data_IF_426301283640
#
_entry.id   IF_426301283640
#
_cell.length_a   1.000
_cell.length_b   1.000
_cell.length_c   1.000
_cell.angle_alpha   90.00
_cell.angle_beta   90.00
_cell.angle_gamma   90.00
#
_symmetry.space_group_name_H-M   'P 1'
#
loop_
_entity.id
_entity.type
_entity.pdbx_description
1 polymer ?
#
# COMPACT_ATOMS: atom_id res chain seq x y z
N UNK A 1 -40.29 -12.91 -14.63
CA UNK A 1 -39.55 -11.75 -15.44
C UNK A 1 -39.55 -10.68 -14.26
N UNK A 2 -39.47 -10.42 -13.14
CA UNK A 2 -39.34 -9.32 -12.19
C UNK A 2 -38.36 -10.15 -11.35
N UNK A 3 -38.01 -10.49 -11.67
CA UNK A 3 -36.70 -11.01 -10.47
C UNK A 3 -35.41 -11.06 -11.96
N UNK A 4 -35.10 -11.21 -12.67
CA UNK A 4 -33.86 -10.99 -13.52
C UNK A 4 -33.91 -9.39 -13.49
N UNK A 5 -34.61 -8.31 -13.47
CA UNK A 5 -34.38 -7.06 -13.75
C UNK A 5 -34.09 -6.37 -11.88
N UNK A 6 -34.67 -7.04 -10.94
CA UNK A 6 -34.21 -6.71 -9.74
C UNK A 6 -32.86 -7.28 -9.89
N UNK A 7 -31.76 -8.03 -9.78
CA UNK A 7 -31.04 -8.95 -9.53
C UNK A 7 -29.82 -7.69 -11.09
N UNK A 8 -30.19 -7.36 -11.58
CA UNK A 8 -29.72 -6.43 -12.65
C UNK A 8 -29.56 -5.42 -11.82
N UNK A 9 -29.96 -4.97 -11.22
CA UNK A 9 -30.15 -3.19 -10.53
C UNK A 9 -29.36 -3.84 -9.30
N UNK A 10 -29.69 -4.37 -8.79
CA UNK A 10 -28.68 -4.85 -6.96
C UNK A 10 -27.26 -4.75 -7.94
N UNK A 11 -26.81 -5.40 -9.09
CA UNK A 11 -25.83 -5.21 -9.27
C UNK A 11 -24.82 -4.29 -9.99
N UNK A 12 -25.81 -3.25 -10.59
CA UNK A 12 -25.40 -1.89 -11.17
C UNK A 12 -25.24 -1.19 -9.86
N UNK A 13 -25.73 -1.16 -9.01
CA UNK A 13 -24.91 -0.27 -7.56
C UNK A 13 -23.85 -1.05 -7.30
N UNK A 14 -23.68 -2.13 -6.87
CA UNK A 14 -22.86 -3.02 -6.58
C UNK A 14 -21.28 -2.49 -7.03
N UNK A 15 -21.43 -2.27 -8.68
CA UNK A 15 -20.24 -1.68 -9.30
C UNK A 15 -19.58 -0.37 -9.75
N UNK A 16 -20.65 0.35 -8.62
CA UNK A 16 -20.22 1.80 -8.56
C UNK A 16 -19.53 2.71 -7.20
N UNK A 17 -19.35 1.65 -6.55
CA UNK A 17 -18.40 2.21 -5.52
C UNK A 17 -17.92 1.11 -4.77
N UNK A 18 -16.44 1.82 -4.79
CA UNK A 18 -15.22 1.41 -4.45
C UNK A 18 -15.38 0.07 -2.94
N UNK A 19 -16.91 -0.69 -2.89
CA UNK A 19 -16.70 -1.68 -2.10
C UNK A 19 -16.15 -3.09 -2.32
N UNK A 20 -14.92 -3.21 -2.66
CA UNK A 20 -14.55 -4.37 -3.06
C UNK A 20 -15.25 -5.17 -1.61
N UNK A 21 -16.42 -6.02 -2.03
CA UNK A 21 -16.20 -6.84 -1.11
C UNK A 21 -14.98 -8.36 -1.59
N UNK A 22 -14.06 -7.69 -0.86
CA UNK A 22 -13.18 -9.06 -0.35
C UNK A 22 -13.00 -10.00 0.54
N UNK A 23 -13.37 -11.48 -0.51
CA UNK A 23 -13.48 -12.63 -0.24
C UNK A 23 -13.09 -12.61 1.46
N UNK A 24 -12.16 -11.98 1.36
CA UNK A 24 -11.62 -11.93 3.68
C UNK A 24 -11.14 -10.28 3.64
N UNK A 25 -12.03 -10.36 4.68
CA UNK A 25 -11.27 -9.12 5.51
C UNK A 25 -10.07 -8.71 5.79
N UNK A 26 -9.21 -7.86 4.79
CA UNK A 26 -8.27 -7.58 5.37
C UNK A 26 -7.95 -7.25 6.76
N UNK A 27 -8.35 -6.59 7.35
CA UNK A 27 -8.78 -5.68 8.57
C UNK A 27 -8.80 -7.16 9.94
N UNK A 28 -8.98 -8.34 9.72
CA UNK A 28 -8.92 -9.71 10.33
C UNK A 28 -7.89 -10.16 10.13
N UNK A 29 -6.69 -9.90 9.75
CA UNK A 29 -5.34 -10.43 9.45
C UNK A 29 -4.53 -9.81 11.10
N UNK A 30 -4.02 -11.15 11.43
CA UNK A 30 -3.15 -11.19 12.86
C UNK A 30 -2.60 -9.85 13.12
N UNK A 31 -1.92 -9.88 11.81
CA UNK A 31 -0.60 -8.95 11.86
C UNK A 31 -1.11 -7.66 11.50
N UNK A 32 -2.27 -7.16 11.28
CA UNK A 32 -3.35 -6.01 11.42
C UNK A 32 -3.69 -5.53 12.36
N UNK A 33 -4.55 -6.52 12.99
CA UNK A 33 -4.77 -6.55 14.77
C UNK A 33 -3.78 -6.30 16.07
N UNK A 34 -2.75 -6.81 15.77
CA UNK A 34 -1.85 -6.87 15.91
C UNK A 34 -1.52 -5.26 16.09
N UNK A 35 -1.03 -5.19 14.99
CA UNK A 35 -0.50 -3.57 14.98
C UNK A 35 -1.46 -2.29 15.38
N UNK A 36 -2.68 -2.25 14.42
CA UNK A 36 -3.62 -1.75 14.90
C UNK A 36 -4.11 -1.34 16.25
N UNK A 37 -4.42 -2.13 16.82
CA UNK A 37 -4.93 -2.35 18.36
C UNK A 37 -3.47 -1.78 19.31
N UNK A 38 -2.38 -1.60 19.17
CA UNK A 38 -0.96 -1.05 19.84
C UNK A 38 -1.52 0.61 19.38
N UNK A 39 -1.36 0.61 17.89
CA UNK A 39 -1.53 2.26 17.19
C UNK A 39 -2.74 3.18 17.84
N UNK A 40 -4.29 2.17 17.90
CA UNK A 40 -4.90 2.70 18.74
C UNK A 40 -5.00 3.14 19.68
N UNK A 41 -4.72 2.55 20.71
CA UNK A 41 -4.24 2.87 21.90
C UNK A 41 -2.90 3.87 22.15
N UNK A 42 -2.46 4.12 21.32
CA UNK A 42 -1.36 4.91 21.38
C UNK A 42 -1.83 6.22 21.02
N UNK A 43 -3.16 6.33 20.34
CA UNK A 43 -3.72 7.38 19.46
C UNK A 43 -5.14 7.54 19.70
N UNK A 44 -5.23 7.26 21.12
CA UNK A 44 -6.30 7.58 22.41
C UNK A 44 -7.39 7.55 21.25
N UNK A 45 -7.95 6.24 20.73
CA UNK A 45 -8.96 5.93 19.78
C UNK A 45 -8.71 6.36 18.44
N UNK A 46 -8.06 7.41 18.14
CA UNK A 46 -8.94 8.19 17.16
C UNK A 46 -8.47 8.16 15.62
N UNK A 47 -8.34 7.63 14.95
CA UNK A 47 -8.19 7.45 13.19
C UNK A 47 -8.31 8.90 12.68
N UNK A 48 -7.46 9.04 11.55
CA UNK A 48 -7.50 9.90 10.59
C UNK A 48 -7.65 9.01 9.44
N UNK A 49 -8.53 9.35 8.23
CA UNK A 49 -8.29 8.74 7.15
C UNK A 49 -8.57 10.27 6.16
N UNK A 50 -7.20 10.63 5.81
CA UNK A 50 -7.06 11.68 4.42
C UNK A 50 -7.35 11.96 3.29
N UNK A 51 -7.85 10.98 2.71
CA UNK A 51 -8.29 10.70 1.60
C UNK A 51 -9.52 9.65 0.90
N UNK A 52 -10.57 10.06 2.40
CA UNK A 52 -11.30 9.21 1.93
C UNK A 52 -12.68 8.47 1.22
N UNK A 53 -12.48 9.42 0.42
CA UNK A 53 -13.14 9.48 -0.66
C UNK A 53 -15.26 8.94 -0.16
N UNK A 54 -15.56 7.68 -0.25
CA UNK A 54 -16.70 7.66 -0.02
C UNK A 54 -16.58 6.51 1.52
N UNK A 55 -15.54 7.14 2.55
CA UNK A 55 -15.32 6.56 3.73
C UNK A 55 -15.48 4.87 4.29
N UNK A 56 -15.30 4.22 2.32
CA UNK A 56 -15.53 2.90 2.81
C UNK A 56 -14.09 2.06 3.90
N UNK A 57 -12.99 2.22 4.07
CA UNK A 57 -12.30 1.95 5.23
C UNK A 57 -12.58 1.96 7.09
N UNK A 58 -12.86 3.24 6.48
CA UNK A 58 -13.11 3.95 8.45
C UNK A 58 -14.62 2.24 8.60
N UNK A 59 -15.73 2.53 7.47
CA UNK A 59 -16.91 1.37 7.69
C UNK A 59 -16.58 0.14 7.71
N UNK A 60 -15.43 -0.33 6.99
CA UNK A 60 -14.55 -1.59 6.91
C UNK A 60 -14.26 -1.92 8.14
N UNK A 61 -13.69 -1.27 8.68
CA UNK A 61 -13.19 -1.28 10.35
C UNK A 61 -14.00 -1.34 11.20
N UNK A 62 -15.23 -0.55 11.14
CA UNK A 62 -16.10 -0.37 12.46
C UNK A 62 -17.15 -1.88 12.07
N UNK A 63 -17.03 -2.50 11.03
CA UNK A 63 -17.67 -3.55 10.33
C UNK A 63 -17.20 -4.95 10.50
N UNK A 64 -15.95 -4.88 11.09
CA UNK A 64 -14.61 -5.79 11.80
C UNK A 64 -15.10 -5.65 13.29
N UNK A 65 -15.76 -4.75 13.53
CA UNK A 65 -16.03 -4.40 15.28
C UNK A 65 -14.68 -3.73 15.92
N UNK A 66 -13.83 -3.04 15.66
CA UNK A 66 -13.32 -1.68 16.35
C UNK A 66 -14.11 -0.72 16.51
N UNK A 67 -13.90 0.03 17.59
CA UNK A 67 -14.17 1.16 18.64
C UNK A 67 -13.23 2.03 18.58
N UNK A 68 -13.57 3.24 17.84
CA UNK A 68 -12.74 4.18 17.80
C UNK A 68 -13.30 6.00 17.05
N UNK A 69 -12.85 6.95 17.32
CA UNK A 69 -13.58 8.16 16.77
C UNK A 69 -12.55 7.98 16.10
N UNK A 70 -13.13 8.93 14.41
CA UNK A 70 -12.45 9.22 13.56
C UNK A 70 -12.63 10.66 12.81
N UNK A 71 -11.72 11.39 12.09
CA UNK A 71 -11.74 12.06 11.60
C UNK A 71 -11.25 12.26 9.90
N UNK A 72 -12.57 11.96 8.77
CA UNK A 72 -12.16 11.43 7.61
C UNK A 72 -12.28 13.00 6.24
N UNK A 73 -10.95 13.01 5.54
CA UNK A 73 -11.04 14.26 4.63
C UNK A 73 -10.95 13.84 3.44
N UNK A 74 -11.15 14.28 2.51
CA UNK A 74 -11.26 14.25 0.73
C UNK A 74 -11.12 15.58 -0.11
N UNK A 75 -10.43 15.53 -0.88
CA UNK A 75 -10.77 16.73 -2.19
C UNK A 75 -11.94 16.55 -2.98
N UNK A 76 -12.91 15.48 -2.74
CA UNK A 76 -14.06 15.32 -2.99
C UNK A 76 -14.83 14.60 -2.81
N UNK A 77 -15.12 15.14 -1.26
CA UNK A 77 -16.24 13.83 -0.85
C UNK A 77 -17.35 12.77 -1.18
N UNK A 78 -16.86 12.10 -1.06
CA UNK A 78 -18.30 10.96 -1.73
C UNK A 78 -19.31 10.09 -0.40
N UNK A 79 -18.98 11.08 1.36
CA UNK A 79 -19.63 10.81 2.21
C UNK A 79 -20.22 11.98 2.61
N UNK A 80 -21.33 11.96 3.73
CA UNK A 80 -21.31 13.39 4.59
C UNK A 80 -20.77 13.45 5.59
N UNK A 81 -20.13 12.33 6.45
CA UNK A 81 -19.05 12.33 7.07
C UNK A 81 -17.32 12.55 6.63
N UNK A 82 -17.35 12.75 5.68
CA UNK A 82 -16.23 13.36 5.23
C UNK A 82 -16.11 14.87 5.13
N UNK A 83 -15.17 15.45 5.16
CA UNK A 83 -15.05 17.08 5.23
C UNK A 83 -14.27 17.21 3.83
N UNK A 84 -14.72 18.27 3.49
CA UNK A 84 -13.95 18.39 2.24
C UNK A 84 -12.53 19.39 2.56
N UNK A 85 -11.36 18.54 2.59
CA UNK A 85 -10.04 19.22 2.34
C UNK A 85 -8.72 18.52 1.81
N UNK A 86 -7.97 19.25 0.85
CA UNK A 86 -6.68 18.98 -0.05
C UNK A 86 -5.64 19.14 1.37
N UNK A 87 -6.47 17.57 1.65
CA UNK A 87 -4.86 16.81 2.16
C UNK A 87 -3.51 16.94 2.10
N UNK A 88 -3.13 16.87 0.62
CA UNK A 88 -1.73 16.94 0.07
C UNK A 88 -1.17 18.62 0.53
N UNK A 89 -1.67 19.63 0.27
CA UNK A 89 -1.96 21.10 0.22
C UNK A 89 -1.40 21.31 2.20
N UNK A 90 -2.53 21.19 2.52
CA UNK A 90 -3.04 21.49 3.74
C UNK A 90 -3.31 20.35 5.24
N UNK A 91 -2.29 19.34 5.41
CA UNK A 91 -2.51 18.52 6.52
C UNK A 91 -3.03 18.44 7.64
N UNK A 92 -3.89 18.05 8.12
CA UNK A 92 -4.35 17.96 9.60
C UNK A 92 -3.06 17.78 10.39
N UNK A 93 -3.17 18.44 11.66
CA UNK A 93 -2.41 18.12 12.93
C UNK A 93 -2.84 17.58 14.04
N UNK A 94 -2.45 17.05 14.97
CA UNK A 94 -2.75 16.42 16.29
C UNK A 94 -3.47 15.19 16.04
N UNK A 95 -3.15 14.70 14.81
CA UNK A 95 -3.50 13.32 14.89
C UNK A 95 -1.81 11.94 14.90
N UNK A 96 -2.51 11.29 15.35
CA UNK A 96 -1.18 9.62 15.40
C UNK A 96 -1.50 8.64 14.79
N UNK A 97 -2.33 8.33 14.61
CA UNK A 97 -3.12 6.96 13.57
C UNK A 97 -3.41 7.15 12.49
N UNK A 98 -2.92 6.42 11.29
CA UNK A 98 -3.67 7.17 9.51
C UNK A 98 -4.04 5.74 9.70
N UNK A 99 -5.39 5.85 8.75
CA UNK A 99 -5.96 4.50 7.96
C UNK A 99 -6.07 5.01 6.40
N UNK A 100 -5.63 4.20 5.12
CA UNK A 100 -5.92 5.15 3.99
C UNK A 100 -5.99 4.38 2.84
N UNK A 101 -5.98 4.80 1.39
CA UNK A 101 -6.09 3.91 0.29
C UNK A 101 -5.63 5.54 -0.22
N UNK A 102 -4.33 5.61 -0.15
CA UNK A 102 -4.15 7.23 -0.92
C UNK A 102 -4.23 6.94 -2.56
N UNK A 103 -4.39 8.06 -3.23
CA UNK A 103 -4.75 8.11 -4.72
C UNK A 103 -3.39 8.10 -5.16
N UNK A 104 -3.79 7.53 -6.24
CA UNK A 104 -2.41 6.45 -6.98
C UNK A 104 -2.76 7.98 -8.73
N UNK A 105 -1.02 7.97 -9.32
CA UNK A 105 -1.34 9.01 -10.16
C UNK A 105 0.33 8.72 -10.84
N UNK A 106 0.68 7.80 -11.32
CA UNK A 106 2.15 7.61 -12.02
C UNK A 106 2.46 9.34 -12.89
N UNK A 107 3.62 9.68 -12.43
CA UNK A 107 3.63 11.15 -13.44
C UNK A 107 3.64 11.04 -14.88
N UNK A 108 4.38 9.91 -15.30
CA UNK A 108 4.14 9.58 -16.32
C UNK A 108 2.40 9.63 -16.98
N UNK A 109 1.33 8.88 -16.08
CA UNK A 109 0.34 8.77 -16.26
C UNK A 109 -0.46 10.16 -16.32
N UNK A 110 0.15 10.99 -15.86
CA UNK A 110 -0.47 12.07 -15.38
C UNK A 110 0.02 13.59 -16.44
N UNK A 111 1.15 13.12 -16.85
CA UNK A 111 1.75 14.04 -18.46
C UNK A 111 0.62 13.56 -19.64
N UNK A 112 0.39 12.34 -19.97
CA UNK A 112 -0.53 11.25 -21.14
C UNK A 112 -1.53 12.07 -20.85
N UNK A 113 -2.73 12.04 -19.87
CA UNK A 113 -3.70 12.34 -19.67
C UNK A 113 -4.10 13.81 -19.55
N UNK A 114 -2.50 15.04 -19.36
CA UNK A 114 -2.83 16.14 -19.22
C UNK A 114 -3.15 16.51 -17.97
N UNK A 115 -3.28 15.61 -16.95
CA UNK A 115 -3.40 16.03 -15.27
C UNK A 115 -2.30 16.67 -14.83
N UNK A 116 -2.47 17.56 -14.16
CA UNK A 116 -1.39 18.60 -13.02
C UNK A 116 -0.90 17.35 -12.42
N UNK A 117 0.35 17.19 -12.19
CA UNK A 117 0.95 16.65 -11.27
C UNK A 117 1.70 17.35 -10.30
N UNK A 118 1.78 17.49 -8.78
CA UNK A 118 2.37 17.91 -8.23
C UNK A 118 4.18 17.83 -8.62
N UNK A 119 4.29 19.48 -7.99
CA UNK A 119 6.40 19.02 -7.95
C UNK A 119 6.45 18.15 -6.68
N UNK A 120 7.26 17.26 -7.27
CA UNK A 120 7.80 16.30 -5.96
C UNK A 120 9.13 15.40 -6.84
N UNK A 121 9.57 15.06 -6.80
CA UNK A 121 11.03 14.28 -6.79
C UNK A 121 10.03 12.61 -7.07
N UNK A 122 9.43 12.50 -6.24
CA UNK A 122 8.11 10.68 -6.30
C UNK A 122 7.61 10.99 -8.23
N UNK A 123 7.78 9.53 -8.48
CA UNK A 123 7.31 9.45 -9.54
C UNK A 123 5.90 9.12 -9.50
N UNK A 124 5.01 8.53 -8.69
CA UNK A 124 3.49 8.25 -7.96
C UNK A 124 2.99 9.26 -6.70
N UNK A 125 1.98 9.25 -6.94
CA UNK A 125 1.20 10.50 -6.18
C UNK A 125 0.92 9.75 -4.55
N UNK A 126 1.13 8.41 -4.63
CA UNK A 126 0.75 7.91 -3.14
C UNK A 126 2.41 8.02 -2.57
N UNK A 127 3.10 8.30 -3.40
CA UNK A 127 4.68 8.21 -2.31
C UNK A 127 4.61 9.58 -1.87
N UNK A 128 4.26 10.63 -2.36
CA UNK A 128 4.50 11.84 -1.82
C UNK A 128 3.19 11.88 -0.63
N UNK A 129 1.72 11.38 -0.65
CA UNK A 129 1.08 11.03 0.37
C UNK A 129 1.30 10.31 1.69
N UNK A 130 2.43 9.27 1.50
CA UNK A 130 3.06 8.54 2.29
C UNK A 130 4.48 9.60 2.90
N UNK A 131 5.28 10.48 2.09
CA UNK A 131 5.57 11.35 3.15
C UNK A 131 5.10 12.26 3.84
N UNK A 132 4.28 13.04 3.69
CA UNK A 132 3.16 13.92 3.57
C UNK A 132 2.70 13.15 5.11
N UNK A 133 1.80 11.82 5.27
CA UNK A 133 1.78 11.20 6.54
C UNK A 133 2.39 10.91 7.71
N UNK A 134 3.94 10.32 7.05
CA UNK A 134 5.04 9.54 8.11
C UNK A 134 5.59 11.33 8.72
N UNK A 135 5.56 12.33 7.68
CA UNK A 135 6.38 13.24 8.84
C UNK A 135 4.86 13.93 9.60
N UNK A 136 4.13 13.64 9.79
CA UNK A 136 2.97 14.28 10.64
C UNK A 136 2.00 13.08 11.52
N UNK A 137 2.37 11.87 11.43
CA UNK A 137 1.69 11.03 12.24
C UNK A 137 2.75 9.73 12.56
N UNK A 138 2.57 9.14 14.05
CA UNK A 138 3.03 8.19 14.35
C UNK A 138 3.14 6.55 13.54
N UNK A 139 1.88 6.12 13.42
CA UNK A 139 1.45 5.35 12.58
C UNK A 139 0.35 5.11 11.10
N UNK A 140 0.74 4.96 10.63
CA UNK A 140 0.23 4.63 9.00
C UNK A 140 0.17 3.26 8.36
N UNK A 141 -1.09 2.99 8.59
CA UNK A 141 -1.72 1.98 7.29
C UNK A 141 -1.95 2.63 6.08
N UNK A 142 -1.05 1.94 5.09
CA UNK A 142 -1.79 1.99 4.00
C UNK A 142 -1.73 1.25 3.03
N UNK A 143 -2.96 1.05 1.95
CA UNK A 143 -3.01 -0.06 1.07
C UNK A 143 -2.81 0.83 -0.04
N UNK A 144 -1.77 0.68 -0.84
CA UNK A 144 -0.94 1.22 -1.70
C UNK A 144 -0.35 -0.03 -3.18
N UNK A 145 0.22 0.43 -4.29
CA UNK A 145 0.94 -0.54 -4.94
C UNK A 145 2.15 -1.40 -4.19
N UNK A 146 2.06 -2.81 -4.84
CA UNK A 146 2.77 -3.50 -4.34
C UNK A 146 4.53 -3.79 -4.49
N UNK A 147 4.65 -3.05 -6.04
CA UNK A 147 5.77 -2.27 -6.28
C UNK A 147 6.42 -1.31 -4.93
N UNK A 148 5.89 -1.00 -4.18
CA UNK A 148 6.45 0.06 -2.88
C UNK A 148 7.21 -1.00 -2.97
N UNK A 149 7.83 -2.42 -2.40
CA UNK A 149 8.82 -2.73 -1.99
C UNK A 149 10.37 -2.41 -2.77
N UNK A 150 10.12 -1.95 -3.85
CA UNK A 150 11.24 -2.01 -4.40
C UNK A 150 11.72 -0.58 -4.39
N UNK A 151 11.44 0.47 -4.09
CA UNK A 151 11.27 1.68 -3.84
C UNK A 151 12.58 2.19 -3.11
N UNK A 152 12.53 0.77 -1.70
CA UNK A 152 13.87 1.44 -0.55
C UNK A 152 13.79 2.73 -0.11
N UNK A 153 11.86 2.81 0.08
CA UNK A 153 11.92 3.95 0.49
C UNK A 153 10.90 3.91 2.01
N UNK A 154 11.28 5.12 2.97
CA UNK A 154 10.63 4.57 4.03
C UNK A 154 10.71 3.61 5.03
N UNK A 155 11.65 2.33 4.63
CA UNK A 155 12.15 1.09 4.81
C UNK A 155 12.48 1.22 6.66
N UNK A 156 12.63 1.94 7.61
CA UNK A 156 13.16 2.36 8.27
C UNK A 156 11.92 2.52 9.65
N UNK A 157 10.56 3.10 8.74
CA UNK A 157 9.23 2.59 9.39
C UNK A 157 8.67 2.00 8.86
N UNK A 158 8.85 0.77 8.52
CA UNK A 158 7.93 0.12 8.02
C UNK A 158 8.20 -0.96 8.83
N UNK A 159 6.91 -1.38 9.53
CA UNK A 159 7.01 -2.46 10.60
C UNK A 159 6.31 -3.88 9.78
N UNK A 160 5.74 -3.67 9.03
CA UNK A 160 5.36 -4.56 7.87
C UNK A 160 4.64 -4.35 6.63
N UNK A 161 4.81 -5.22 5.86
CA UNK A 161 3.84 -5.69 4.68
C UNK A 161 3.52 -6.67 4.60
N UNK A 162 2.10 -6.35 3.48
CA UNK A 162 1.47 -7.67 3.23
C UNK A 162 0.89 -7.66 2.17
N UNK A 163 1.31 -8.28 1.19
CA UNK A 163 1.01 -8.59 -0.18
C UNK A 163 -0.48 -9.00 -0.23
N UNK A 164 -1.23 -8.85 -1.10
CA UNK A 164 -2.94 -8.67 -1.30
C UNK A 164 -3.14 -9.61 -2.48
N UNK A 165 -3.69 -10.43 -2.57
CA UNK A 165 -3.98 -10.93 -3.82
C UNK A 165 -5.03 -10.10 -4.80
N UNK A 166 -4.43 -10.43 -5.88
CA UNK A 166 -5.30 -9.60 -6.92
C UNK A 166 -6.71 -9.62 -7.12
N UNK A 167 -6.95 -10.89 -6.32
CA UNK A 167 -9.15 -10.80 -6.60
C UNK A 167 -9.22 -9.69 -5.66
N UNK A 168 -8.72 -8.99 -5.01
CA UNK A 168 -8.95 -8.32 -3.97
C UNK A 168 -9.54 -6.76 -4.39
N UNK A 169 -8.78 -6.31 -5.70
CA UNK A 169 -9.70 -5.02 -5.92
C UNK A 169 -9.46 -5.20 -7.72
N UNK A 170 -10.81 -4.77 -8.14
CA UNK A 170 -11.32 -5.13 -9.63
C UNK A 170 -10.64 -3.98 -10.47
N UNK A 171 -10.33 -2.84 -9.81
CA UNK A 171 -9.80 -1.31 -10.55
C UNK A 171 -8.00 -1.06 -10.44
N UNK A 172 -7.30 -2.44 -10.08
CA UNK A 172 -6.08 -2.30 -10.57
C UNK A 172 -5.50 -3.82 -10.99
N UNK A 173 -5.18 -3.81 -12.40
CA UNK A 173 -4.42 -4.42 -12.79
C UNK A 173 -3.04 -4.99 -11.93
N UNK A 174 -2.67 -4.14 -11.05
CA UNK A 174 -1.11 -4.23 -10.49
C UNK A 174 -1.56 -4.66 -8.99
N UNK A 175 -0.88 -5.58 -8.60
CA UNK A 175 -0.71 -5.77 -7.53
C UNK A 175 -0.53 -4.88 -6.17
N UNK A 176 -1.22 -4.92 -5.22
CA UNK A 176 -1.43 -4.01 -3.85
C UNK A 176 -1.27 -4.71 -2.65
N UNK A 177 -0.47 -4.22 -1.68
CA UNK A 177 -0.17 -4.50 -0.48
C UNK A 177 -0.99 -3.52 1.07
N UNK A 178 -1.07 -3.80 1.96
CA UNK A 178 -1.29 -3.20 2.83
C UNK A 178 0.36 -2.97 3.87
N UNK A 179 0.46 -1.78 3.82
CA UNK A 179 1.91 -1.53 4.35
C UNK A 179 1.83 -0.69 5.42
N UNK A 180 2.42 -1.47 6.87
CA UNK A 180 2.02 -0.55 7.95
C UNK A 180 3.50 0.01 8.73
N UNK A 181 3.07 1.44 8.81
CA UNK A 181 4.36 2.00 9.44
C UNK A 181 4.22 2.29 10.60
N UNK A 182 5.06 1.78 11.82
CA UNK A 182 5.44 2.60 13.36
C UNK A 182 6.24 3.60 13.67
N UNK A 183 5.99 4.05 14.64
CA UNK A 183 7.26 4.95 14.90
C UNK A 183 8.30 4.87 15.08
N UNK A 184 8.66 3.64 15.51
CA UNK A 184 10.08 3.17 16.08
C UNK A 184 10.51 2.82 14.78
N UNK A 185 11.54 2.90 14.63
CA UNK A 185 12.45 2.94 13.98
C UNK A 185 13.08 0.85 13.97
N UNK A 186 12.90 0.50 12.81
CA UNK A 186 12.93 -0.74 12.90
C UNK A 186 14.32 -1.45 11.96
N UNK A 187 14.89 -2.26 12.28
CA UNK A 187 15.51 -2.77 11.41
C UNK A 187 14.73 -4.25 10.65
N UNK A 188 14.25 -4.50 11.30
CA UNK A 188 13.09 -5.74 10.54
C UNK A 188 12.05 -5.42 10.16
N UNK A 189 11.80 -5.91 8.86
CA UNK A 189 10.27 -5.98 8.02
C UNK A 189 9.93 -6.83 7.72
N UNK A 190 8.85 -7.38 8.49
CA UNK A 190 8.03 -8.47 8.39
C UNK A 190 7.20 -8.68 6.99
N UNK A 191 7.56 -10.02 6.44
CA UNK A 191 6.44 -9.73 4.88
C UNK A 191 5.34 -10.86 5.34
N UNK A 192 4.11 -10.42 4.65
CA UNK A 192 3.08 -11.65 4.71
C UNK A 192 2.83 -11.73 2.97
N UNK A 193 1.52 -12.71 2.78
CA UNK A 193 0.90 -12.72 1.85
C UNK A 193 -0.45 -13.02 2.34
N UNK A 194 -1.55 -12.41 2.15
CA UNK A 194 -2.38 -11.93 2.96
C UNK A 194 -2.36 -12.28 4.55
N UNK A 195 -2.67 -13.34 4.99
CA UNK A 195 -2.52 -14.16 6.84
C UNK A 195 -1.55 -14.47 7.38
N UNK A 196 -0.81 -15.23 5.99
CA UNK A 196 0.30 -16.05 6.00
C UNK A 196 1.68 -15.27 5.92
N UNK A 197 2.37 -15.38 7.49
CA UNK A 197 3.96 -14.71 6.94
C UNK A 197 4.82 -15.73 6.20
N UNK A 198 5.52 -14.79 5.74
CA UNK A 198 6.65 -14.94 4.24
C UNK A 198 8.16 -15.36 5.27
N UNK A 199 8.49 -14.06 5.75
CA UNK A 199 9.43 -13.83 6.41
C UNK A 199 9.89 -12.79 6.59
N UNK A 200 11.45 -12.35 6.72
CA UNK A 200 11.71 -10.82 7.12
C UNK A 200 12.80 -10.87 6.08
N UNK A 201 12.34 -8.83 5.56
CA UNK A 201 12.47 -8.49 4.17
C UNK A 201 14.16 -8.43 4.48
N UNK A 202 15.25 -7.80 5.09
CA UNK A 202 16.45 -8.16 4.92
C UNK A 202 17.28 -9.81 5.02
N UNK A 203 16.60 -10.49 5.71
CA UNK A 203 16.45 -11.65 5.61
C UNK A 203 16.41 -12.40 4.58
N UNK A 204 15.68 -12.07 3.56
CA UNK A 204 15.12 -12.91 2.42
C UNK A 204 16.03 -11.99 1.44
N UNK A 205 16.14 -10.80 1.45
CA UNK A 205 17.28 -9.73 0.61
C UNK A 205 18.64 -10.86 0.52
N UNK A 206 19.39 -10.82 1.92
CA UNK A 206 20.15 -11.42 2.19
C UNK A 206 20.30 -13.23 1.45
N UNK A 207 19.97 -14.14 1.40
CA UNK A 207 19.26 -15.35 1.11
C UNK A 207 19.02 -14.85 -0.43
N UNK A 208 18.65 -14.12 -1.12
CA UNK A 208 18.40 -13.95 -2.56
C UNK A 208 19.72 -13.75 -3.25
N UNK A 209 20.51 -12.51 -2.18
CA UNK A 209 21.85 -12.60 -2.55
C UNK A 209 22.89 -13.34 -2.74
N UNK A 210 22.69 -14.66 -1.57
CA UNK A 210 23.40 -15.45 -1.97
C UNK A 210 23.72 -16.74 -2.71
N UNK A 211 22.25 -16.47 -3.54
CA UNK A 211 21.80 -17.63 -4.57
C UNK A 211 22.45 -17.13 -5.43
N UNK A 212 21.96 -15.62 -5.56
CA UNK A 212 22.64 -15.48 -7.06
C UNK A 212 23.79 -15.53 -7.47
N UNK A 213 24.84 -15.12 -5.89
CA UNK A 213 26.07 -15.07 -6.02
C UNK A 213 26.13 -16.68 -6.45
N UNK A 214 25.68 -17.94 -5.98
CA UNK A 214 26.55 -19.25 -5.93
C UNK A 214 26.18 -19.67 -7.13
N UNK A 215 24.80 -19.01 -8.10
CA UNK A 215 24.29 -19.83 -9.12
C UNK A 215 25.37 -18.65 -10.31
N UNK A 216 26.18 -18.19 -10.57
CA UNK A 216 26.98 -17.79 -11.16
C UNK A 216 28.14 -18.56 -11.27
N UNK A 217 28.37 -19.20 -12.99
CA UNK A 217 29.31 -20.23 -12.95
C UNK A 217 30.88 -19.54 -12.58
N UNK A 218 31.75 -19.77 -11.58
CA UNK A 218 32.99 -19.34 -11.30
C UNK A 218 34.20 -19.15 -12.41
N UNK A 219 33.27 -18.98 -13.87
CA UNK A 219 34.33 -19.32 -15.39
C UNK A 219 33.68 -17.47 -15.58
N UNK A 220 33.20 -17.09 -14.87
CA UNK A 220 32.29 -15.78 -15.24
C UNK A 220 33.03 -14.55 -14.56
N UNK A 221 34.26 -14.79 -13.79
CA UNK A 221 34.95 -14.11 -13.02
C UNK A 221 36.40 -13.13 -13.50
N UNK A 222 35.64 -12.81 -15.34
CA UNK A 222 37.06 -12.30 -15.76
C UNK A 222 36.44 -10.94 -16.10
N UNK A 223 35.75 -9.73 -15.45
CA UNK A 223 35.96 -8.73 -16.01
C UNK A 223 34.76 -8.00 -15.10
N UNK A 224 34.79 -6.97 -14.76
CA UNK A 224 34.17 -5.78 -12.95
C UNK A 224 32.71 -5.37 -13.64
N UNK A 225 32.65 -5.23 -14.98
CA UNK A 225 30.99 -5.29 -15.39
C UNK A 225 29.99 -6.20 -15.02
N UNK A 226 30.77 -7.39 -16.04
CA UNK A 226 29.78 -8.59 -15.39
C UNK A 226 28.82 -8.74 -13.92
N UNK A 227 29.32 -7.97 -13.13
CA UNK A 227 27.98 -8.25 -11.36
C UNK A 227 27.42 -6.83 -11.76
N UNK A 228 27.42 -5.78 -12.84
CA UNK A 228 26.65 -4.77 -12.98
C UNK A 228 25.28 -4.81 -13.46
N UNK A 229 24.62 -4.48 -12.75
CA UNK A 229 22.76 -4.43 -13.25
C UNK A 229 22.54 -4.99 -14.32
N UNK A 230 23.43 -4.21 -15.45
CA UNK A 230 23.46 -4.22 -16.51
C UNK A 230 23.95 -5.71 -17.35
N UNK A 231 25.43 -5.99 -16.47
CA UNK A 231 25.72 -6.91 -16.97
C UNK A 231 24.82 -8.68 -16.65
N UNK A 232 23.99 -8.35 -15.48
CA UNK A 232 23.15 -9.38 -15.17
C UNK A 232 22.47 -9.26 -15.80
N UNK A 233 21.53 -8.65 -16.13
CA UNK A 233 20.12 -8.33 -17.61
C UNK A 233 20.80 -8.74 -18.85
N UNK A 234 21.74 -8.50 -19.01
CA UNK A 234 22.76 -9.62 -20.54
C UNK A 234 22.80 -10.94 -20.47
N UNK A 235 23.27 -11.42 -19.54
CA UNK A 235 23.34 -12.76 -18.61
C UNK A 235 22.02 -13.49 -19.26
N UNK A 236 20.94 -12.91 -18.36
CA UNK A 236 19.51 -13.61 -18.32
C UNK A 236 18.86 -13.68 -20.14
N UNK A 237 19.33 -12.45 -20.63
CA UNK A 237 18.74 -12.73 -21.85
C UNK A 237 19.42 -13.58 -23.00
N UNK A 238 21.08 -14.00 -22.64
CA UNK A 238 21.05 -14.73 -23.53
C UNK A 238 21.03 -16.49 -22.82
N UNK A 239 21.11 -16.67 -21.50
CA UNK A 239 20.35 -18.07 -21.70
C UNK A 239 18.83 -18.29 -21.52
N UNK A 240 17.94 -17.49 -22.08
CA UNK A 240 16.40 -17.74 -22.46
C UNK A 240 16.60 -17.92 -23.76
N UNK A 241 17.66 -17.52 -24.47
CA UNK A 241 17.83 -18.34 -26.05
C UNK A 241 18.16 -19.44 -26.26
N UNK A 242 18.57 -20.20 -25.25
CA UNK A 242 19.02 -21.56 -25.60
C UNK A 242 17.93 -22.62 -25.37
#
# INVERSE_FOLDING_TARGET
>A
MTSLLENSLINTEKIRLGCFYTTQNIFSYPQFQEWFNQALKESNNLVLEPFAGSNNLIKMLQDEGYNFDFVAYDVNPGSPEVKNKDTIKDFPRGYKLIITNPPYLAKNSACRKKITFPTTEYDDLYKLCLEIMLKNCDYVGAIIPASFINADLFLDRLHSYTLLSSQMFTDTESPVCLALFSPQKSSSVYLYENDRYVGELYSLKKELTRILTNSVPKDLERSPDALSSKGLEKYLKKVQRK
#
